data_IF_132268832304
#
_entry.id   IF_132268832304
#
_cell.length_a   1.000
_cell.length_b   1.000
_cell.length_c   1.000
_cell.angle_alpha   90.00
_cell.angle_beta   90.00
_cell.angle_gamma   90.00
#
_symmetry.space_group_name_H-M   'P 1'
#
loop_
_entity.id
_entity.type
_entity.pdbx_description
1 polymer ?
#
# COMPACT_ATOMS: atom_id res chain seq x y z
N UNK A 1 21.51 -38.74 16.54
CA UNK A 1 22.34 -38.51 16.53
C UNK A 1 23.12 -38.08 14.91
N UNK A 2 22.84 -38.78 13.96
CA UNK A 2 22.96 -38.32 12.51
C UNK A 2 22.41 -36.85 12.13
N UNK A 3 21.10 -37.00 12.43
CA UNK A 3 20.12 -35.68 11.79
C UNK A 3 20.70 -34.58 12.94
N UNK A 4 21.32 -34.50 13.90
CA UNK A 4 21.58 -33.49 14.80
C UNK A 4 22.82 -32.73 13.89
N UNK A 5 23.50 -33.43 13.65
CA UNK A 5 24.76 -33.69 12.89
C UNK A 5 25.01 -32.51 11.70
N UNK A 6 24.15 -32.96 10.86
CA UNK A 6 23.54 -32.81 9.53
C UNK A 6 22.93 -31.37 9.65
N UNK A 7 21.83 -31.17 10.68
CA UNK A 7 21.49 -29.53 10.92
C UNK A 7 22.26 -28.99 11.45
N UNK A 8 23.31 -29.33 12.11
CA UNK A 8 24.43 -28.05 12.14
C UNK A 8 25.53 -27.97 10.49
N UNK A 9 25.24 -28.74 10.34
CA UNK A 9 26.63 -28.43 9.41
C UNK A 9 25.82 -27.40 8.14
N UNK A 10 24.34 -28.06 8.10
CA UNK A 10 23.30 -27.21 7.23
C UNK A 10 23.36 -25.76 7.60
N UNK A 11 23.21 -25.18 8.87
CA UNK A 11 23.45 -24.16 9.55
C UNK A 11 24.06 -23.38 9.45
N UNK A 12 25.90 -24.24 9.06
CA UNK A 12 26.75 -23.64 9.28
C UNK A 12 27.35 -23.36 8.02
N UNK A 13 26.87 -24.04 6.47
CA UNK A 13 27.26 -23.60 5.38
C UNK A 13 25.91 -22.23 4.98
N UNK A 14 24.47 -22.11 5.86
CA UNK A 14 24.28 -21.17 5.21
C UNK A 14 25.14 -19.75 6.33
N UNK A 15 25.29 -19.84 7.57
CA UNK A 15 26.06 -18.79 7.39
C UNK A 15 27.15 -18.94 7.15
N UNK A 16 27.91 -19.78 6.74
CA UNK A 16 29.25 -19.48 5.37
C UNK A 16 28.66 -18.61 4.35
N UNK A 17 27.70 -18.78 3.61
CA UNK A 17 27.46 -18.24 2.50
C UNK A 17 26.97 -16.54 2.74
N UNK A 18 26.08 -16.71 3.75
CA UNK A 18 25.89 -15.15 4.38
C UNK A 18 26.95 -14.28 4.79
N UNK A 19 28.09 -14.64 5.42
CA UNK A 19 29.70 -13.78 6.03
C UNK A 19 30.46 -13.59 4.87
N UNK A 20 30.30 -15.14 3.57
CA UNK A 20 31.51 -14.52 2.59
C UNK A 20 31.22 -14.32 1.35
N UNK A 21 29.57 -13.87 0.88
CA UNK A 21 29.06 -13.99 -0.10
C UNK A 21 28.48 -12.33 -0.13
N UNK A 22 28.80 -11.43 -0.25
CA UNK A 22 28.53 -10.04 0.22
C UNK A 22 27.59 -8.95 -0.66
N UNK A 23 26.49 -9.86 -1.43
CA UNK A 23 25.68 -9.39 -2.14
C UNK A 23 24.24 -9.52 -1.89
N UNK A 24 23.14 -8.35 -1.41
CA UNK A 24 22.42 -8.31 -1.39
C UNK A 24 21.25 -8.94 -2.12
N UNK A 25 20.39 -9.78 -2.16
CA UNK A 25 19.44 -10.16 -3.55
C UNK A 25 19.16 -8.84 -3.96
N UNK A 26 18.56 -7.52 -3.17
CA UNK A 26 19.17 -6.61 -4.15
C UNK A 26 19.56 -6.12 -5.15
N UNK A 27 20.99 -5.85 -4.82
CA UNK A 27 22.37 -5.89 -5.60
C UNK A 27 22.30 -6.77 -6.60
N UNK A 28 21.83 -8.03 -6.86
CA UNK A 28 22.07 -8.91 -7.80
C UNK A 28 20.48 -8.36 -8.79
N UNK A 29 19.24 -8.21 -8.84
CA UNK A 29 18.38 -7.32 -9.58
C UNK A 29 18.73 -6.04 -9.25
N UNK A 30 19.40 -5.19 -10.25
CA UNK A 30 18.82 -3.76 -10.87
C UNK A 30 18.27 -3.60 -10.89
N UNK A 31 17.09 -3.47 -10.08
CA UNK A 31 15.89 -3.30 -10.36
C UNK A 31 15.40 -1.46 -10.35
N UNK A 32 15.73 -1.04 -11.80
CA UNK A 32 15.56 0.83 -11.52
C UNK A 32 13.78 0.79 -12.39
N UNK A 33 12.84 1.61 -11.55
CA UNK A 33 12.22 1.74 -12.34
C UNK A 33 12.06 1.98 -13.74
N UNK A 34 11.47 1.34 -14.55
CA UNK A 34 10.86 1.48 -16.19
C UNK A 34 10.52 2.77 -16.64
N UNK A 35 10.46 3.60 -15.98
CA UNK A 35 9.64 5.07 -16.41
C UNK A 35 10.41 5.85 -15.43
N UNK A 36 10.05 7.20 -16.17
CA UNK A 36 10.27 8.58 -15.04
C UNK A 36 9.19 8.76 -14.30
N UNK A 37 9.53 9.62 -12.83
CA UNK A 37 8.26 10.01 -12.22
C UNK A 37 7.35 10.72 -12.61
N UNK A 38 7.82 11.32 -14.02
CA UNK A 38 6.72 12.23 -14.53
C UNK A 38 6.08 11.62 -15.44
N UNK A 39 6.43 10.68 -15.93
CA UNK A 39 5.62 9.82 -16.68
C UNK A 39 4.69 8.88 -15.94
N UNK A 40 5.04 8.23 -14.60
CA UNK A 40 4.12 7.72 -13.50
C UNK A 40 3.26 8.70 -13.09
N UNK A 41 3.65 9.64 -12.56
CA UNK A 41 2.21 10.65 -12.68
C UNK A 41 1.78 10.79 -13.65
N UNK A 42 1.77 10.79 -14.53
CA UNK A 42 0.86 10.62 -15.87
C UNK A 42 0.07 10.08 -15.79
N UNK A 43 0.79 8.85 -16.22
CA UNK A 43 0.10 7.27 -15.74
C UNK A 43 -1.54 7.25 -14.70
N UNK A 44 -0.86 7.75 -13.77
CA UNK A 44 -1.43 7.92 -12.29
C UNK A 44 -2.99 8.65 -12.42
N UNK A 45 -2.81 9.72 -13.09
CA UNK A 45 -3.71 11.00 -13.53
C UNK A 45 -4.66 9.94 -14.84
N UNK A 46 -4.45 9.65 -15.31
CA UNK A 46 -4.92 8.98 -16.78
C UNK A 46 -5.94 7.85 -16.51
N UNK A 47 -5.72 6.52 -15.67
CA UNK A 47 -5.84 5.95 -14.53
C UNK A 47 -7.18 6.36 -13.88
N UNK A 48 -7.14 7.53 -13.01
CA UNK A 48 -8.32 8.07 -12.53
C UNK A 48 -9.21 8.45 -13.24
N UNK A 49 -8.83 9.41 -14.72
CA UNK A 49 -10.04 9.71 -15.88
C UNK A 49 -10.92 8.53 -16.29
N UNK A 50 -10.26 7.32 -16.36
CA UNK A 50 -10.59 5.63 -16.32
C UNK A 50 -11.84 5.80 -16.07
N UNK A 51 -11.11 5.72 -14.44
CA UNK A 51 -11.80 4.82 -13.71
C UNK A 51 -13.47 6.11 -13.56
N UNK A 52 -12.86 6.82 -13.57
CA UNK A 52 -14.39 8.26 -13.50
C UNK A 52 -15.34 8.01 -14.45
N UNK A 53 -14.91 8.06 -15.85
CA UNK A 53 -15.52 7.67 -16.93
C UNK A 53 -16.31 6.22 -16.56
N UNK A 54 -15.63 5.06 -16.59
CA UNK A 54 -16.18 3.91 -16.21
C UNK A 54 -17.36 3.48 -15.25
N UNK A 55 -17.39 4.50 -13.71
CA UNK A 55 -18.35 4.94 -13.25
C UNK A 55 -19.28 5.79 -13.91
N UNK A 56 -19.13 6.79 -14.40
CA UNK A 56 -20.18 7.50 -15.08
C UNK A 56 -20.88 7.02 -16.42
N UNK A 57 -20.59 5.96 -16.63
CA UNK A 57 -20.76 4.83 -17.71
C UNK A 57 -21.63 4.11 -17.37
N UNK A 58 -22.10 3.92 -15.63
CA UNK A 58 -22.44 3.09 -15.06
C UNK A 58 -23.83 3.90 -14.37
N UNK A 59 -23.51 4.74 -14.23
CA UNK A 59 -24.52 5.81 -13.53
C UNK A 59 -25.23 6.09 -14.64
N UNK A 60 -25.09 6.56 -15.87
CA UNK A 60 -25.59 7.38 -17.12
C UNK A 60 -26.40 5.93 -17.20
N UNK A 61 -26.21 4.48 -17.45
CA UNK A 61 -27.29 3.37 -17.74
C UNK A 61 -27.95 3.20 -16.33
N UNK A 62 -28.06 3.86 -14.88
CA UNK A 62 -28.88 3.51 -13.79
C UNK A 62 -29.47 4.83 -14.17
N UNK A 63 -29.46 6.07 -14.63
CA UNK A 63 -30.32 7.61 -14.76
C UNK A 63 -29.89 7.92 -13.73
N UNK A 64 -28.54 7.41 -13.01
CA UNK A 64 -27.78 8.89 -11.59
C UNK A 64 -27.27 9.81 -12.03
N UNK A 65 -27.05 10.76 -11.80
CA UNK A 65 -25.88 11.98 -12.09
C UNK A 65 -24.63 11.34 -11.99
N UNK A 66 -23.90 11.79 -12.95
CA UNK A 66 -22.66 11.71 -13.25
C UNK A 66 -21.65 12.44 -12.22
N UNK A 67 -20.30 11.73 -11.81
CA UNK A 67 -19.53 12.31 -10.97
C UNK A 67 -18.69 13.46 -11.52
N UNK A 68 -18.19 14.28 -11.08
CA UNK A 68 -17.16 14.96 -11.02
C UNK A 68 -16.32 14.82 -10.58
N UNK A 69 -14.82 15.39 -11.10
CA UNK A 69 -13.49 14.99 -10.11
C UNK A 69 -13.58 16.17 -8.90
N UNK A 70 -13.92 16.91 -8.98
CA UNK A 70 -14.13 18.04 -7.66
C UNK A 70 -15.18 17.22 -6.76
N UNK A 71 -16.37 16.96 -7.25
CA UNK A 71 -17.25 16.22 -6.30
C UNK A 71 -16.78 14.88 -5.56
N UNK A 72 -15.98 14.11 -5.95
CA UNK A 72 -15.12 12.84 -5.61
C UNK A 72 -14.54 12.96 -4.73
N UNK A 73 -13.66 14.04 -5.02
CA UNK A 73 -12.55 15.03 -3.52
C UNK A 73 -13.15 15.69 -2.86
N UNK A 74 -14.50 16.26 -2.81
CA UNK A 74 -14.67 16.69 -2.00
C UNK A 74 -15.72 15.68 -1.05
N UNK A 75 -16.42 14.75 -1.36
CA UNK A 75 -16.74 12.91 -1.16
C UNK A 75 -15.83 12.74 -0.26
N UNK A 76 -14.37 12.72 -0.73
CA UNK A 76 -13.18 11.48 0.01
C UNK A 76 -12.90 12.44 1.14
N UNK A 77 -13.50 13.88 1.09
CA UNK A 77 -12.40 14.99 2.00
C UNK A 77 -13.56 14.73 3.34
N UNK A 78 -14.44 14.28 2.82
CA UNK A 78 -15.63 14.65 3.56
C UNK A 78 -15.87 13.19 4.68
N UNK A 79 -15.51 11.98 3.75
CA UNK A 79 -14.87 10.85 4.78
C UNK A 79 -13.55 10.37 5.50
N UNK A 80 -12.83 11.16 5.14
CA UNK A 80 -11.43 11.49 5.68
C UNK A 80 -11.35 12.49 6.98
N UNK A 81 -12.44 13.14 6.76
CA UNK A 81 -13.02 14.24 8.72
C UNK A 81 -14.09 13.16 9.27
N UNK A 82 -14.88 12.60 8.52
CA UNK A 82 -15.64 11.79 9.88
C UNK A 82 -14.58 10.65 10.42
N UNK A 83 -13.67 9.96 9.21
CA UNK A 83 -12.87 9.17 9.88
C UNK A 83 -11.88 9.28 11.49
N UNK A 84 -10.96 10.31 10.89
CA UNK A 84 -10.59 11.14 11.44
C UNK A 84 -11.24 11.33 13.17
N UNK A 85 -12.44 11.95 13.36
CA UNK A 85 -13.25 12.23 14.67
C UNK A 85 -13.60 11.12 15.34
N UNK A 86 -13.81 10.06 14.17
CA UNK A 86 -14.44 8.40 14.74
C UNK A 86 -13.02 8.21 15.61
N UNK A 87 -12.02 8.09 14.97
CA UNK A 87 -10.33 7.84 15.66
C UNK A 87 -9.95 8.36 17.34
N UNK A 88 -10.18 9.54 17.11
CA UNK A 88 -10.14 10.48 18.21
C UNK A 88 -11.21 10.35 19.19
N UNK A 89 -12.49 9.97 18.65
CA UNK A 89 -13.49 9.24 20.07
C UNK A 89 -12.93 7.57 20.94
N UNK A 90 -12.41 7.12 19.92
CA UNK A 90 -11.98 5.74 20.27
C UNK A 90 -10.62 5.74 21.20
N UNK A 91 -10.02 7.07 20.94
CA UNK A 91 -8.92 7.05 21.74
C UNK A 91 -8.98 7.55 23.14
N UNK A 92 -9.92 8.74 22.61
CA UNK A 92 -10.38 9.60 24.40
C UNK A 92 -11.12 8.45 24.87
N UNK A 93 -11.96 7.63 24.28
CA UNK A 93 -12.75 6.97 25.11
C UNK A 93 -11.75 5.45 25.73
N UNK A 94 -10.84 4.93 25.15
CA UNK A 94 -9.71 3.99 25.67
C UNK A 94 -8.68 5.06 26.97
N UNK A 95 -8.53 5.90 26.34
CA UNK A 95 -7.82 6.71 27.82
C UNK A 95 -8.67 7.28 29.16
N UNK A 96 -9.95 7.10 28.72
CA UNK A 96 -10.72 7.53 30.29
C UNK A 96 -10.92 5.94 31.08
N UNK A 97 -10.87 4.98 30.45
CA UNK A 97 -11.39 3.45 30.74
C UNK A 97 -9.81 2.86 31.87
N UNK A 98 -8.09 3.78 31.20
CA UNK A 98 -7.55 3.70 32.14
C UNK A 98 -6.80 4.13 33.24
N UNK A 99 -7.61 5.75 33.26
CA UNK A 99 -7.81 6.77 34.61
C UNK A 99 -8.75 6.46 35.60
N UNK A 100 -10.36 5.34 35.41
CA UNK A 100 -10.87 5.02 36.11
C UNK A 100 -10.70 4.14 36.82
#
# INVERSE_FOLDING_TARGET
>A
MFIFGALVVMVLIFLAIGKWYPGSGADQIDWRPTRSIEDEAQLELDDVDQMLEAQNERRRASGREELTEEGVRADVAADERWRKHQYERSENGRGNDVRG
#
